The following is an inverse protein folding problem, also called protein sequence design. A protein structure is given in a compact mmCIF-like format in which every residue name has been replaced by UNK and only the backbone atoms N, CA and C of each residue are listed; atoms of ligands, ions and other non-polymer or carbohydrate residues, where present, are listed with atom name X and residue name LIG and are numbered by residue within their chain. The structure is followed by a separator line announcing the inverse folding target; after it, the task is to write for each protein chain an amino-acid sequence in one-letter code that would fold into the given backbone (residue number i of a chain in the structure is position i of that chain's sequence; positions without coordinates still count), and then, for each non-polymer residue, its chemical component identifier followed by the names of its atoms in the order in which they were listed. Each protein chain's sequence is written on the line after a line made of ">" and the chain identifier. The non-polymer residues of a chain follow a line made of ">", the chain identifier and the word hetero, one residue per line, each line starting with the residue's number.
data_IF_816339362403
#
_entry.id   IF_816339362403
#
_cell.length_a   1.000
_cell.length_b   1.000
_cell.length_c   1.000
_cell.angle_alpha   90.00
_cell.angle_beta   90.00
_cell.angle_gamma   90.00
#
_symmetry.space_group_name_H-M   'P 1'
#
loop_
_entity.id
_entity.type
_entity.pdbx_description
1 polymer ?
#
# COMPACT_ATOMS: atom_id res chain seq x y z
N UNK A 1 3.13 -10.12 -16.92
CA UNK A 1 1.69 -10.23 -17.44
C UNK A 1 1.29 -11.90 -16.53
N UNK A 2 2.08 -12.84 -16.83
CA UNK A 2 1.71 -13.98 -16.08
C UNK A 2 2.08 -14.21 -14.96
N UNK A 3 2.68 -13.40 -13.80
CA UNK A 3 2.95 -13.50 -12.31
C UNK A 3 2.06 -12.44 -12.02
N UNK A 4 1.61 -11.35 -12.80
CA UNK A 4 0.36 -10.70 -12.21
C UNK A 4 -0.69 -11.23 -11.77
N UNK A 5 -1.20 -12.30 -13.53
CA UNK A 5 -2.27 -12.77 -12.95
C UNK A 5 -2.17 -14.10 -11.86
N UNK A 6 -1.06 -14.70 -11.42
CA UNK A 6 -1.26 -15.44 -10.49
C UNK A 6 -0.26 -15.21 -9.10
N UNK A 7 -0.40 -13.49 -8.96
CA UNK A 7 0.33 -12.72 -7.88
C UNK A 7 -0.92 -12.40 -6.62
N UNK A 8 -0.60 -11.72 -5.43
CA UNK A 8 -1.43 -11.43 -4.56
C UNK A 8 -2.22 -10.19 -4.99
N UNK A 9 -3.72 -10.31 -4.69
CA UNK A 9 -4.68 -9.22 -5.25
C UNK A 9 -3.75 -8.08 -5.87
N UNK A 10 -3.92 -7.16 -6.28
CA UNK A 10 -3.79 -6.04 -6.82
C UNK A 10 -4.66 -5.09 -7.45
N UNK A 11 -5.28 -3.77 -6.60
CA UNK A 11 -5.83 -3.06 -6.71
C UNK A 11 -5.06 -1.76 -7.37
N UNK A 12 -5.65 -1.23 -7.86
CA UNK A 12 -5.56 0.25 -8.45
C UNK A 12 -6.55 1.08 -8.65
N UNK A 13 -6.39 2.46 -8.18
CA UNK A 13 -7.30 3.49 -8.23
C UNK A 13 -7.32 4.40 -9.40
N UNK A 14 -8.08 4.59 -9.83
CA UNK A 14 -8.32 5.22 -11.35
C UNK A 14 -9.82 6.38 -11.50
N UNK A 15 -9.08 7.37 -11.85
CA UNK A 15 -10.29 8.50 -11.90
C UNK A 15 -10.86 8.00 -13.16
N UNK A 16 -12.68 8.52 -13.36
CA UNK A 16 -13.02 8.41 -14.67
C UNK A 16 -12.57 10.18 -15.07
N UNK A 17 -12.14 9.96 -16.73
CA UNK A 17 -12.38 11.51 -16.82
C UNK A 17 -13.33 11.29 -17.71
N UNK A 18 -13.72 12.61 -17.63
CA UNK A 18 -15.24 13.53 -18.47
C UNK A 18 -14.73 14.62 -19.28
N UNK A 19 -12.94 14.50 -19.42
CA UNK A 19 -11.79 15.66 -20.67
C UNK A 19 -11.01 16.16 -20.11
N UNK A 20 -9.92 16.45 -20.35
CA UNK A 20 -8.99 17.03 -20.06
C UNK A 20 -8.91 18.25 -19.12
N UNK A 21 -9.62 19.12 -19.97
CA UNK A 21 -10.72 20.27 -19.22
C UNK A 21 -11.19 20.28 -18.21
N UNK A 22 -12.07 19.40 -18.48
CA UNK A 22 -12.98 19.17 -17.05
C UNK A 22 -12.53 18.86 -15.84
N UNK A 23 -11.62 18.11 -16.06
CA UNK A 23 -10.65 17.41 -15.24
C UNK A 23 -9.46 18.37 -14.41
N UNK A 24 -9.13 19.07 -15.18
CA UNK A 24 -8.49 20.20 -15.32
C UNK A 24 -9.16 21.40 -14.01
N UNK A 25 -10.07 21.56 -15.00
CA UNK A 25 -10.86 22.38 -13.83
C UNK A 25 -10.97 22.26 -12.42
N UNK A 26 -12.04 20.26 -12.13
CA UNK A 26 -12.31 20.59 -11.12
C UNK A 26 -10.97 20.75 -10.11
N UNK A 27 -9.89 19.51 -10.63
CA UNK A 27 -8.49 20.08 -9.39
C UNK A 27 -8.87 21.21 -9.07
N UNK A 28 -8.39 22.34 -9.80
CA UNK A 28 -8.31 23.68 -9.45
C UNK A 28 -9.41 24.25 -8.07
N UNK A 29 -10.65 23.56 -8.64
CA UNK A 29 -11.62 23.97 -7.47
C UNK A 29 -11.43 23.36 -6.45
N UNK A 30 -11.36 21.67 -6.45
CA UNK A 30 -11.27 21.04 -5.13
C UNK A 30 -9.70 21.38 -4.32
N UNK A 31 -8.65 22.34 -4.86
CA UNK A 31 -7.27 22.97 -4.41
C UNK A 31 -8.21 24.05 -3.44
N UNK A 32 -9.80 24.72 -4.30
CA UNK A 32 -9.41 26.26 -3.21
C UNK A 32 -10.53 25.75 -1.82
N UNK A 33 -10.86 24.75 -1.71
CA UNK A 33 -11.40 23.46 -0.62
C UNK A 33 -13.15 23.90 -1.42
N UNK A 34 -13.62 24.81 -2.03
CA UNK A 34 -14.98 24.89 -2.45
C UNK A 34 -15.73 23.83 -3.17
N UNK A 35 -15.28 23.09 -3.80
CA UNK A 35 -16.17 21.69 -3.82
C UNK A 35 -14.64 20.84 -4.32
N UNK A 36 -15.18 19.66 -4.27
CA UNK A 36 -15.08 18.36 -4.36
C UNK A 36 -14.70 17.57 -5.66
N UNK A 37 -13.63 16.68 -6.00
CA UNK A 37 -13.89 15.99 -7.11
C UNK A 37 -14.70 14.60 -7.35
N UNK A 38 -14.67 14.31 -8.49
CA UNK A 38 -15.45 12.87 -8.05
C UNK A 38 -14.81 11.96 -7.74
N UNK A 39 -15.03 10.66 -6.88
CA UNK A 39 -14.37 9.89 -6.82
C UNK A 39 -13.74 8.95 -7.41
N UNK A 40 -12.27 8.39 -7.31
CA UNK A 40 -11.88 7.04 -7.94
C UNK A 40 -12.68 5.93 -7.76
N UNK A 41 -12.61 5.21 -8.88
CA UNK A 41 -12.89 3.86 -8.73
C UNK A 41 -11.33 2.97 -8.48
N UNK A 42 -11.63 1.85 -7.56
CA UNK A 42 -10.84 0.58 -7.21
C UNK A 42 -10.90 -0.71 -8.27
N UNK A 43 -10.10 -0.71 -8.47
CA UNK A 43 -10.05 -2.27 -9.26
C UNK A 43 -9.33 -3.23 -9.58
N UNK A 44 -9.55 -4.45 -9.33
CA UNK A 44 -8.95 -5.56 -9.01
C UNK A 44 -8.39 -5.70 -10.66
N UNK A 45 -7.40 -5.26 -10.56
CA UNK A 45 -6.29 -6.02 -11.97
C UNK A 45 -6.24 -6.80 -12.48
N UNK A 46 -6.36 -8.14 -11.45
CA UNK A 46 -6.34 -9.57 -11.83
C UNK A 46 -8.04 -10.05 -12.57
N UNK A 47 -8.85 -9.33 -12.59
CA UNK A 47 -10.26 -9.40 -12.70
C UNK A 47 -10.65 -8.88 -13.95
N UNK A 48 -9.71 -8.04 -15.06
CA UNK A 48 -9.60 -7.52 -15.97
C UNK A 48 -9.10 -7.83 -17.28
N UNK A 49 -9.89 -7.62 -18.20
CA UNK A 49 -9.60 -8.31 -19.34
C UNK A 49 -7.84 -8.22 -19.49
N UNK A 50 -6.96 -9.20 -19.99
CA UNK A 50 -5.94 -9.18 -20.18
C UNK A 50 -5.51 -7.72 -21.15
N UNK A 51 -6.02 -7.81 -22.12
CA UNK A 51 -5.54 -6.51 -22.46
C UNK A 51 -5.31 -5.26 -21.92
N UNK A 52 -6.49 -4.88 -20.92
CA UNK A 52 -7.03 -3.83 -19.52
C UNK A 52 -5.93 -3.85 -18.74
N UNK A 53 -5.59 -4.82 -18.26
CA UNK A 53 -4.42 -5.00 -17.55
C UNK A 53 -3.52 -4.28 -17.18
N UNK A 54 -2.59 -3.77 -17.80
CA UNK A 54 -1.81 -3.05 -18.14
C UNK A 54 -2.15 -1.87 -18.14
N UNK A 55 -3.29 -1.63 -19.17
CA UNK A 55 -3.33 -0.02 -19.56
C UNK A 55 -4.00 0.80 -18.32
N UNK A 56 -4.72 -0.32 -17.64
CA UNK A 56 -5.38 0.21 -16.16
C UNK A 56 -3.97 0.55 -14.98
N UNK A 57 -3.23 -0.17 -15.36
CA UNK A 57 -2.16 0.23 -14.14
C UNK A 57 -1.58 1.15 -14.89
N UNK A 58 -1.17 1.53 -15.89
CA UNK A 58 -0.67 2.66 -16.74
C UNK A 58 -1.77 4.04 -16.56
N UNK A 59 -3.15 3.93 -16.45
CA UNK A 59 -4.07 4.94 -15.85
C UNK A 59 -3.77 5.17 -14.70
N UNK A 60 -3.69 4.77 -13.46
CA UNK A 60 -3.55 5.09 -12.22
C UNK A 60 -2.48 6.24 -12.07
N UNK A 61 -1.54 5.70 -12.65
CA UNK A 61 -0.71 6.60 -13.01
C UNK A 61 -0.48 7.70 -13.59
N UNK A 62 -1.21 8.50 -14.72
CA UNK A 62 -1.62 9.01 -15.64
C UNK A 62 -1.91 10.17 -15.59
N UNK A 63 -0.93 11.49 -14.48
CA UNK A 63 -1.16 12.71 -14.42
C UNK A 63 -1.66 13.04 -15.59
N UNK A 64 -2.58 14.15 -14.92
CA UNK A 64 -3.01 15.31 -15.76
C UNK A 64 -1.99 16.36 -16.63
N UNK A 65 -2.14 16.39 -18.11
CA UNK A 65 -0.76 17.45 -18.42
C UNK A 65 0.03 16.71 -19.27
N UNK A 66 0.68 15.42 -18.35
CA UNK A 66 1.69 14.65 -18.93
C UNK A 66 1.32 13.87 -19.19
N UNK A 67 0.35 12.93 -19.25
CA UNK A 67 -0.24 11.68 -19.98
C UNK A 67 -1.27 11.74 -20.14
N UNK A 68 -1.75 11.12 -21.61
CA UNK A 68 -2.89 11.33 -22.03
C UNK A 68 -3.90 10.27 -21.33
N UNK A 69 -5.27 10.08 -20.63
CA UNK A 69 -6.51 9.41 -20.67
C UNK A 69 -6.17 7.89 -20.93
N UNK A 70 -6.37 6.64 -20.32
CA UNK A 70 -6.38 5.44 -20.99
C UNK A 70 -7.57 4.65 -21.30
N UNK A 71 -7.89 4.34 -22.20
CA UNK A 71 -9.61 3.06 -22.44
C UNK A 71 -9.47 2.33 -21.77
N UNK A 72 -10.32 2.02 -20.64
CA UNK A 72 -10.47 0.72 -20.29
C UNK A 72 -11.77 0.29 -20.40
N UNK A 73 -11.95 -0.57 -20.94
CA UNK A 73 -13.81 -0.99 -21.11
C UNK A 73 -14.72 0.02 -21.71
N UNK A 74 -14.24 0.72 -22.53
CA UNK A 74 -14.74 1.78 -23.10
C UNK A 74 -15.05 3.19 -22.95
N UNK A 75 -14.67 3.42 -21.48
CA UNK A 75 -14.52 4.44 -20.37
C UNK A 75 -12.88 5.02 -20.84
N UNK A 76 -12.81 6.09 -20.28
CA UNK A 76 -11.79 6.88 -20.23
C UNK A 76 -11.43 6.88 -18.97
N UNK A 77 -9.99 7.02 -18.55
CA UNK A 77 -9.36 6.95 -17.18
C UNK A 77 -8.01 8.05 -17.12
N UNK A 78 -7.98 8.16 -15.82
CA UNK A 78 -6.52 9.50 -15.33
C UNK A 78 -6.05 8.84 -13.87
N UNK A 79 -5.08 9.42 -13.77
CA UNK A 79 -4.34 9.32 -12.24
C UNK A 79 -5.54 9.27 -11.23
N UNK A 80 -5.73 8.41 -10.29
CA UNK A 80 -6.23 7.89 -9.15
C UNK A 80 -6.40 8.96 -7.82
N UNK A 81 -5.30 9.51 -7.95
CA UNK A 81 -5.01 11.03 -7.25
C UNK A 81 -6.12 12.23 -7.23
N UNK A 82 -6.54 11.71 -8.21
CA UNK A 82 -7.28 13.37 -8.98
C UNK A 82 -9.07 13.20 -7.68
N UNK A 83 -8.93 11.99 -7.70
CA UNK A 83 -10.19 11.42 -7.21
C UNK A 83 -10.25 11.30 -5.75
N UNK A 84 -11.45 12.24 -4.88
CA UNK A 84 -11.65 12.21 -3.54
C UNK A 84 -10.33 13.07 -3.21
N UNK A 85 -10.20 14.31 -3.86
CA UNK A 85 -8.78 14.89 -3.47
C UNK A 85 -8.94 15.53 -1.92
N UNK A 86 -10.06 16.08 -1.36
CA UNK A 86 -9.55 16.54 0.21
C UNK A 86 -9.43 14.80 1.23
N UNK A 87 -10.20 13.87 1.17
CA UNK A 87 -10.24 12.72 1.78
C UNK A 87 -8.40 12.01 1.12
N UNK A 88 -7.95 12.34 0.06
CA UNK A 88 -6.98 11.61 -0.35
C UNK A 88 -7.33 10.16 -0.62
N UNK A 89 -8.47 8.86 -0.77
CA UNK A 89 -8.83 8.25 -0.99
C UNK A 89 -8.28 7.26 -2.00
N UNK A 90 -8.51 8.38 -3.27
CA UNK A 90 -7.96 8.00 -4.50
C UNK A 90 -6.43 7.69 -4.82
N UNK A 91 -5.32 8.77 -3.74
CA UNK A 91 -3.67 8.83 -3.83
C UNK A 91 -3.63 7.51 -2.64
N UNK A 92 -4.05 7.68 -1.70
CA UNK A 92 -4.13 6.44 -0.67
C UNK A 92 -5.08 4.92 -0.25
N UNK A 93 -5.33 4.46 -1.66
CA UNK A 93 -6.40 3.22 -1.58
C UNK A 93 -6.20 2.19 -0.66
N UNK A 94 -6.85 2.73 1.03
CA UNK A 94 -7.32 1.96 1.52
C UNK A 94 -8.08 1.24 1.74
N UNK A 95 -9.06 1.70 0.96
CA UNK A 95 -10.67 0.80 0.61
C UNK A 95 -10.74 -0.47 0.47
N UNK A 96 -10.08 -1.21 -1.02
CA UNK A 96 -9.89 -1.94 -1.35
C UNK A 96 -9.88 -3.04 -0.41
N UNK A 97 -8.66 -2.89 0.68
CA UNK A 97 -7.95 -3.81 1.74
C UNK A 97 -8.69 -3.97 2.72
N UNK A 98 -9.72 -2.81 3.47
CA UNK A 98 -11.05 -2.61 3.70
C UNK A 98 -11.99 -4.06 3.66
N UNK A 99 -12.66 -3.87 2.15
CA UNK A 99 -13.15 -4.85 2.05
C UNK A 99 -13.10 -6.17 1.56
N UNK A 100 -11.44 -6.42 1.43
CA UNK A 100 -11.39 -7.76 1.18
C UNK A 100 -11.13 -8.27 2.72
N UNK A 101 -11.21 -7.46 3.96
CA UNK A 101 -11.64 -7.73 5.36
C UNK A 101 -9.86 -8.33 5.93
N UNK A 102 -9.54 -7.41 5.24
CA UNK A 102 -8.32 -7.39 6.23
C UNK A 102 -7.75 -6.10 7.38
N UNK A 103 -7.34 -6.98 8.25
CA UNK A 103 -7.25 -6.34 9.36
C UNK A 103 -6.19 -5.75 10.00
N UNK A 104 -4.93 -5.75 8.98
CA UNK A 104 -4.16 -5.08 9.06
C UNK A 104 -3.71 -3.98 7.93
N UNK A 105 -3.35 -3.07 7.79
CA UNK A 105 -3.13 -2.53 6.69
C UNK A 105 -1.48 -1.95 6.97
N UNK A 106 -0.73 -1.88 5.54
CA UNK A 106 0.50 -0.83 5.83
C UNK A 106 0.64 0.23 4.95
N UNK A 107 0.53 1.63 5.05
CA UNK A 107 0.18 2.81 4.34
C UNK A 107 1.63 3.33 4.33
N UNK A 108 1.97 3.69 3.44
CA UNK A 108 2.98 4.28 2.79
C UNK A 108 2.85 5.81 2.17
N UNK A 109 3.26 6.36 3.11
CA UNK A 109 2.85 8.17 2.22
C UNK A 109 4.20 8.59 1.55
N UNK A 110 3.70 9.48 0.96
CA UNK A 110 4.86 10.12 -0.04
C UNK A 110 5.33 11.55 0.87
N UNK A 111 4.58 11.86 1.59
CA UNK A 111 4.84 13.29 2.73
C UNK A 111 3.95 12.81 3.56
N UNK A 112 5.11 13.34 4.86
CA UNK A 112 4.02 13.76 6.17
C UNK A 112 2.89 13.99 6.37
N UNK A 113 3.11 15.47 5.42
CA UNK A 113 1.33 16.28 5.95
C UNK A 113 0.51 16.04 5.27
N UNK A 114 0.44 14.44 4.36
CA UNK A 114 -1.01 14.25 4.07
C UNK A 114 -2.51 13.86 4.64
N UNK A 115 -3.30 14.71 3.88
CA UNK A 115 -4.80 15.11 4.74
C UNK A 115 -5.18 13.36 4.79
N UNK A 116 -4.70 12.65 3.80
CA UNK A 116 -5.64 11.57 4.15
C UNK A 116 -5.52 11.05 6.13
N UNK A 117 -6.49 10.95 6.59
CA UNK A 117 -7.34 10.70 7.81
C UNK A 117 -7.53 8.72 8.02
N UNK A 118 -6.79 8.06 8.60
CA UNK A 118 -7.17 6.75 8.89
C UNK A 118 -8.57 7.14 9.99
N UNK A 119 -9.09 7.82 10.86
CA UNK A 119 -10.12 7.88 11.47
C UNK A 119 -11.08 7.24 10.45
N UNK A 120 -11.04 7.90 8.94
CA UNK A 120 -12.48 7.36 8.57
C UNK A 120 -12.84 5.89 8.34
N UNK A 121 -11.71 4.86 8.55
CA UNK A 121 -12.01 3.14 8.48
C UNK A 121 -12.20 2.77 9.89
N UNK A 122 -12.53 2.13 9.96
CA UNK A 122 -13.79 1.18 11.30
C UNK A 122 -11.98 0.78 12.25
N UNK A 123 -12.69 0.85 13.26
CA UNK A 123 -12.27 0.44 14.43
C UNK A 123 -11.02 -0.99 14.48
N UNK A 124 -11.55 -1.83 13.88
CA UNK A 124 -11.32 -3.05 13.78
C UNK A 124 -10.02 -3.16 12.56
N UNK A 125 -9.90 -2.26 11.85
CA UNK A 125 -8.99 -2.18 10.91
C UNK A 125 -7.91 -1.63 11.56
N UNK A 126 -6.29 -2.56 11.93
CA UNK A 126 -5.04 -1.68 12.13
C UNK A 126 -4.14 -0.93 11.21
N UNK A 127 -3.82 -0.03 11.63
CA UNK A 127 -3.52 0.81 10.16
C UNK A 127 -2.00 1.31 10.81
N UNK A 128 -0.74 0.67 10.20
CA UNK A 128 0.36 1.22 10.13
C UNK A 128 0.86 2.20 9.00
N UNK A 129 1.75 3.15 9.76
CA UNK A 129 1.80 4.22 8.88
C UNK A 129 3.26 4.83 8.21
N UNK A 130 3.77 4.57 7.39
CA UNK A 130 5.29 5.21 6.74
C UNK A 130 5.15 6.04 6.66
N UNK A 131 5.46 6.84 7.56
CA UNK A 131 5.67 8.23 6.40
C UNK A 131 7.09 9.18 6.62
N UNK A 132 7.29 9.54 5.24
CA UNK A 132 8.68 10.06 5.59
C UNK A 132 9.52 10.93 6.40
N UNK A 133 10.92 10.51 6.95
CA UNK A 133 10.81 11.61 8.13
C UNK A 133 11.77 13.11 7.32
N UNK A 134 11.92 12.96 6.40
CA UNK A 134 12.33 14.31 5.15
C UNK A 134 11.51 14.17 3.73
N UNK A 135 11.20 15.36 3.47
CA UNK A 135 10.03 15.67 2.34
C UNK A 135 11.02 15.60 1.18
N UNK A 136 10.70 14.41 0.41
CA UNK A 136 10.86 13.38 -0.65
C UNK A 136 11.01 14.72 -1.93
N UNK A 137 10.24 15.69 -2.00
CA UNK A 137 10.58 16.68 -2.36
C UNK A 137 10.15 17.82 -1.88
N UNK A 138 11.69 18.70 -1.55
CA UNK A 138 11.69 19.76 -0.81
C UNK A 138 11.56 20.89 -1.82
N UNK A 139 11.46 21.02 -2.79
CA UNK A 139 11.37 22.09 -4.12
C UNK A 139 9.84 21.81 -4.31
N UNK A 140 8.91 21.29 -3.97
CA UNK A 140 7.78 21.10 -4.29
C UNK A 140 7.00 21.50 -5.71
N UNK A 141 8.16 21.21 -6.53
CA UNK A 141 7.82 21.47 -8.05
C UNK A 141 7.60 19.73 -8.90
N UNK A 142 6.69 20.04 -9.98
CA UNK A 142 6.40 18.98 -11.01
C UNK A 142 8.01 18.64 -11.12
N UNK A 143 8.71 19.51 -11.27
CA UNK A 143 10.27 19.10 -12.75
C UNK A 143 10.85 18.33 -11.21
N UNK A 144 10.78 18.28 -9.89
CA UNK A 144 11.16 17.44 -8.75
C UNK A 144 10.71 16.26 -8.91
N UNK A 145 9.77 15.63 -8.85
CA UNK A 145 8.83 15.01 -9.12
C UNK A 145 9.26 13.83 -10.37
N UNK A 146 9.37 15.01 -11.48
CA UNK A 146 9.96 13.86 -12.54
C UNK A 146 11.71 13.65 -12.31
N UNK A 147 12.47 13.67 -11.67
CA UNK A 147 13.80 13.75 -11.88
C UNK A 147 14.16 12.29 -11.40
N UNK A 148 14.01 11.59 -12.45
CA UNK A 148 14.73 10.16 -12.71
C UNK A 148 15.99 9.81 -12.43
N UNK A 149 16.67 10.56 -12.30
CA UNK A 149 18.10 10.78 -12.29
C UNK A 149 18.77 9.48 -11.55
N UNK A 150 19.72 8.98 -11.49
CA UNK A 150 20.09 7.61 -11.11
C UNK A 150 20.46 7.95 -9.30
N UNK A 151 21.32 9.10 -9.15
CA UNK A 151 21.61 9.48 -8.00
C UNK A 151 20.52 10.00 -6.95
N UNK A 152 19.17 10.31 -7.60
CA UNK A 152 18.30 10.74 -6.84
C UNK A 152 17.14 9.55 -6.91
N UNK A 153 17.13 8.27 -7.54
CA UNK A 153 16.84 7.36 -7.44
C UNK A 153 16.67 6.51 -6.09
N UNK A 154 18.02 6.52 -6.36
CA UNK A 154 18.70 5.46 -5.35
C UNK A 154 18.80 6.24 -4.08
N UNK A 155 18.93 7.54 -3.76
CA UNK A 155 18.66 8.17 -2.10
C UNK A 155 17.58 8.05 -2.30
N UNK A 156 15.92 7.63 -3.08
CA UNK A 156 14.59 7.96 -2.59
C UNK A 156 14.56 5.97 -2.48
N UNK A 157 15.26 5.38 -2.63
CA UNK A 157 15.21 4.00 -2.47
C UNK A 157 15.66 3.31 -0.89
N UNK A 158 17.08 4.21 -0.55
CA UNK A 158 17.51 4.46 0.83
C UNK A 158 16.61 4.99 1.25
N UNK A 159 16.26 6.27 1.47
CA UNK A 159 15.61 7.06 2.44
C UNK A 159 13.91 5.62 2.70
N UNK A 160 13.67 4.98 1.53
CA UNK A 160 12.09 4.79 1.94
C UNK A 160 12.35 3.60 2.78
N UNK A 161 13.84 2.91 2.36
CA UNK A 161 14.46 1.87 3.71
C UNK A 161 14.05 2.23 5.07
N UNK A 162 15.38 3.38 5.27
CA UNK A 162 15.45 4.04 6.65
C UNK A 162 13.85 4.07 7.15
N UNK A 163 12.99 4.43 6.80
CA UNK A 163 11.48 5.32 6.83
C UNK A 163 11.05 4.34 7.23
N UNK A 164 11.05 2.88 6.23
CA UNK A 164 9.97 1.61 6.44
C UNK A 164 10.96 0.96 8.24
N UNK A 165 11.95 0.79 8.04
CA UNK A 165 12.82 0.67 9.35
C UNK A 165 12.28 1.04 10.91
N UNK A 166 12.43 2.94 10.72
CA UNK A 166 12.20 3.72 11.33
C UNK A 166 10.66 3.48 12.06
N UNK A 167 9.92 3.02 10.78
CA UNK A 167 8.50 3.04 11.54
C UNK A 167 7.82 1.45 11.97
N UNK A 168 8.30 0.46 11.30
CA UNK A 168 7.91 -0.59 11.67
C UNK A 168 9.18 -1.29 12.20
N UNK A 169 10.35 -1.12 12.57
CA UNK A 169 11.62 -1.99 12.95
C UNK A 169 11.67 -2.50 14.47
N UNK A 170 10.39 -2.00 15.40
CA UNK A 170 10.19 -2.34 16.64
C UNK A 170 8.89 -3.41 16.93
N UNK A 171 8.25 -2.92 15.54
CA UNK A 171 6.86 -4.01 15.84
C UNK A 171 7.22 -5.12 14.80
N UNK A 172 8.02 -5.51 13.98
CA UNK A 172 8.93 -6.40 13.47
C UNK A 172 10.36 -7.06 14.32
N UNK A 173 10.55 -6.42 15.16
CA UNK A 173 11.61 -6.98 16.52
C UNK A 173 10.55 -7.69 17.03
N UNK A 174 9.19 -7.57 17.87
CA UNK A 174 8.79 -7.65 18.90
C UNK A 174 8.13 -8.83 17.85
N UNK A 175 7.36 -8.88 16.53
CA UNK A 175 6.82 -9.92 15.96
C UNK A 175 8.26 -10.90 15.76
N UNK A 176 9.48 -10.57 15.53
CA UNK A 176 10.39 -12.12 15.76
C UNK A 176 10.27 -12.73 17.24
N UNK A 177 10.71 -11.68 18.17
CA UNK A 177 10.86 -12.17 19.24
C UNK A 177 9.76 -13.12 19.87
N UNK A 178 8.42 -13.02 19.39
CA UNK A 178 7.02 -13.75 19.83
C UNK A 178 7.00 -15.17 19.01
N UNK A 179 7.20 -14.95 17.63
CA UNK A 179 7.64 -16.09 16.71
C UNK A 179 8.80 -17.17 17.23
N UNK A 180 10.11 -16.64 17.81
CA UNK A 180 11.22 -17.51 18.42
C UNK A 180 10.41 -18.33 19.69
N UNK A 181 9.75 -17.39 20.63
CA UNK A 181 9.46 -17.90 21.78
C UNK A 181 8.15 -19.09 21.58
N UNK A 182 7.58 -19.05 20.34
CA UNK A 182 6.62 -19.93 19.72
C UNK A 182 7.62 -21.15 19.32
N UNK A 183 8.45 -21.04 19.08
CA UNK A 183 8.93 -21.70 18.29
C UNK A 183 9.80 -22.89 18.99
N UNK A 184 10.13 -21.92 20.18
CA UNK A 184 11.20 -22.78 21.52
C UNK A 184 9.71 -23.53 22.47
N UNK A 185 9.08 -22.74 22.21
CA UNK A 185 8.11 -23.73 23.12
C UNK A 185 7.78 -24.99 22.72
N UNK A 186 7.56 -25.18 21.43
CA UNK A 186 7.47 -26.29 20.50
C UNK A 186 8.46 -27.01 20.45
N UNK A 187 9.53 -26.68 20.34
CA UNK A 187 10.66 -27.15 20.64
C UNK A 187 10.74 -28.29 22.22
N UNK A 188 10.20 -27.66 23.32
CA UNK A 188 10.49 -28.10 24.63
C UNK A 188 9.41 -29.30 24.61
N UNK A 189 8.42 -28.99 24.34
CA UNK A 189 6.88 -29.66 23.86
C UNK A 189 7.12 -31.28 23.17
N UNK A 190 8.28 -31.17 22.21
CA UNK A 190 8.81 -32.22 21.55
C UNK A 190 9.36 -33.09 22.35
N UNK A 191 10.70 -32.43 22.78
CA UNK A 191 11.41 -32.98 23.81
C UNK A 191 11.26 -33.68 25.29
N UNK A 192 9.82 -33.31 25.80
CA UNK A 192 9.27 -33.45 27.20
C UNK A 192 8.50 -34.69 26.52
N UNK A 193 7.63 -34.35 25.51
CA UNK A 193 7.07 -35.82 25.06
C UNK A 193 8.01 -36.88 24.54
N UNK A 194 9.41 -36.65 23.88
CA UNK A 194 10.06 -38.03 23.45
C UNK A 194 10.81 -38.31 24.89
N UNK A 195 10.68 -37.49 26.22
CA UNK A 195 11.48 -38.16 27.54
C UNK A 195 10.52 -38.80 28.56
N UNK A 196 9.09 -38.44 27.96
CA UNK A 196 7.76 -39.61 28.52
C UNK A 196 7.72 -40.49 28.07
N UNK A 197 8.50 -40.60 26.62
CA UNK A 197 7.73 -42.00 25.74
C UNK A 197 8.94 -43.03 25.58
N UNK A 198 10.16 -42.08 26.04
CA UNK A 198 11.71 -43.11 26.45
C UNK A 198 11.71 -43.66 27.62
N UNK A 199 11.01 -44.67 27.64
CA UNK A 199 10.64 -45.42 28.80
C UNK A 199 11.63 -44.77 30.18
N UNK A 200 11.08 -43.67 30.58
CA UNK A 200 12.41 -43.45 31.76
C UNK A 200 11.57 -44.20 33.04
N UNK A 201 10.28 -44.59 32.99
CA UNK A 201 10.26 -45.15 34.33
C UNK A 201 10.23 -46.85 34.37
N UNK A 202 10.12 -47.60 33.31
CA UNK A 202 11.08 -48.82 33.63
C UNK A 202 12.69 -48.48 33.97
N UNK A 203 13.46 -47.94 33.48
CA UNK A 203 14.85 -47.51 33.30
C UNK A 203 15.05 -47.18 35.13
N UNK A 204 13.84 -46.35 35.90
CA UNK A 204 13.75 -46.40 37.35
C UNK A 204 13.71 -47.90 37.96
N UNK A 205 13.08 -48.44 37.68
CA UNK A 205 12.97 -50.24 38.46
C UNK A 205 13.84 -50.77 38.35
N UNK A 206 15.06 -49.99 37.49
CA UNK A 206 16.05 -51.27 37.43
C UNK A 206 17.16 -50.75 38.20
N UNK A 207 17.25 -49.92 39.35
CA UNK A 207 17.78 -49.49 40.29
C UNK A 207 17.71 -49.84 41.84
#
# INVERSE_FOLDING_TARGET
>A
MEHLATGKPLFVSAYKSDGMFEDLFSVMVAETGLKETGESEFFHVQHMPPEDQLKLIMSSAALPVVFDSQKICGKYYRDGSIGGWQTQQGNTPVTPLKNAGCKWAVVVHLTDGSLWDRSQFDQNMNIIEIRPEKPIHPEGSVKSLMDFSSERTDKWIEQGYEDAARCLGNVISALRLAHMAEIAEKELDTIVSGLMSDDFDEKLKLL
#
